data_IF_092141687884
#
_entry.id   IF_092141687884
#
_cell.length_a   1.000
_cell.length_b   1.000
_cell.length_c   1.000
_cell.angle_alpha   90.00
_cell.angle_beta   90.00
_cell.angle_gamma   90.00
#
_symmetry.space_group_name_H-M   'P 1'
#
loop_
_entity.id
_entity.type
_entity.pdbx_description
1 polymer ?
#
# COMPACT_ATOMS: atom_id res chain seq x y z
N UNK A 1 -26.18 16.15 -8.22
CA UNK A 1 -25.24 16.74 -6.90
C UNK A 1 -24.94 16.51 -5.62
N UNK A 2 -26.29 16.71 -5.14
CA UNK A 2 -26.58 16.62 -3.90
C UNK A 2 -26.33 14.89 -3.47
N UNK A 3 -27.42 13.93 -4.53
CA UNK A 3 -27.17 12.68 -4.13
C UNK A 3 -25.51 12.23 -4.16
N UNK A 4 -25.12 12.52 -5.60
CA UNK A 4 -23.47 12.11 -5.49
C UNK A 4 -22.70 12.17 -4.10
N UNK A 5 -22.81 13.71 -3.39
CA UNK A 5 -21.68 14.02 -2.60
C UNK A 5 -22.70 12.90 -1.35
N UNK A 6 -23.78 12.67 -0.97
CA UNK A 6 -24.35 11.68 0.36
C UNK A 6 -24.01 10.09 -0.74
N UNK A 7 -23.73 9.85 -1.44
CA UNK A 7 -23.07 8.56 -2.36
C UNK A 7 -21.51 8.17 -1.94
N UNK A 8 -21.06 9.36 -2.37
CA UNK A 8 -19.22 9.51 -1.81
C UNK A 8 -19.09 9.14 -0.36
N UNK A 9 -20.12 10.37 0.50
CA UNK A 9 -19.70 10.59 1.72
C UNK A 9 -20.42 9.02 2.36
N UNK A 10 -21.19 8.02 1.98
CA UNK A 10 -21.85 6.86 2.24
C UNK A 10 -20.78 6.04 2.54
N UNK A 11 -20.17 5.70 1.30
CA UNK A 11 -19.11 4.68 0.86
C UNK A 11 -17.53 5.04 1.63
N UNK A 12 -17.74 6.37 2.30
CA UNK A 12 -16.39 7.00 2.19
C UNK A 12 -15.37 6.71 1.60
N UNK A 13 -15.38 7.36 0.84
CA UNK A 13 -14.52 7.44 -0.63
C UNK A 13 -13.54 8.32 -0.79
N UNK A 14 -13.50 8.90 0.13
CA UNK A 14 -12.11 9.32 0.77
C UNK A 14 -10.73 8.88 1.61
N UNK A 15 -11.31 7.73 2.46
CA UNK A 15 -10.61 6.75 2.97
C UNK A 15 -10.06 5.25 1.65
N UNK A 16 -11.34 5.29 0.82
CA UNK A 16 -10.81 4.08 -0.37
C UNK A 16 -9.72 5.07 -1.30
N UNK A 17 -9.88 6.19 -1.89
CA UNK A 17 -8.66 6.70 -2.39
C UNK A 17 -7.47 6.78 -1.50
N UNK A 18 -7.47 7.04 -0.14
CA UNK A 18 -5.97 7.17 0.55
C UNK A 18 -5.44 5.71 0.49
N UNK A 19 -6.40 4.67 0.33
CA UNK A 19 -5.71 3.57 -0.02
C UNK A 19 -5.29 3.09 -0.66
N UNK A 20 -5.79 3.59 -1.94
CA UNK A 20 -5.74 3.51 -3.44
C UNK A 20 -4.26 4.43 -3.74
N UNK A 21 -3.96 5.15 -3.02
CA UNK A 21 -2.88 6.26 -3.20
C UNK A 21 -1.55 5.77 -2.88
N UNK A 22 -1.89 5.01 -1.63
CA UNK A 22 -0.90 4.19 -0.80
C UNK A 22 -0.37 2.74 -1.70
N UNK A 23 -1.38 2.22 -2.32
CA UNK A 23 -1.53 1.17 -3.34
C UNK A 23 -0.46 1.74 -4.23
N UNK A 24 -0.90 2.58 -4.78
CA UNK A 24 0.11 3.31 -6.21
C UNK A 24 1.56 3.90 -5.44
N UNK A 25 1.75 3.99 -4.44
CA UNK A 25 3.08 4.62 -3.72
C UNK A 25 3.82 2.86 -3.54
N UNK A 26 3.45 2.41 -3.44
CA UNK A 26 4.34 0.90 -3.34
C UNK A 26 4.45 0.06 -4.63
N UNK A 27 3.42 -0.03 -5.78
CA UNK A 27 2.68 -0.42 -6.86
C UNK A 27 2.31 0.19 -8.02
N UNK A 28 0.77 -0.68 -8.15
CA UNK A 28 -0.29 0.19 -8.87
C UNK A 28 -1.20 0.53 -8.09
N UNK A 29 -2.34 1.28 -7.93
CA UNK A 29 -3.78 1.96 -6.87
C UNK A 29 -4.50 0.99 -8.13
N UNK A 30 -5.34 0.02 -7.86
CA UNK A 30 -6.75 -0.10 -8.72
C UNK A 30 -7.79 0.27 -7.60
N UNK A 31 -8.93 0.89 -8.27
CA UNK A 31 -10.32 0.85 -7.68
C UNK A 31 -11.72 0.27 -8.82
N UNK A 32 -12.23 -0.48 -8.20
CA UNK A 32 -13.31 -1.00 -9.41
C UNK A 32 -14.75 0.08 -9.25
N UNK A 33 -15.32 0.52 -10.02
CA UNK A 33 -16.79 0.75 -10.15
C UNK A 33 -17.65 -0.31 -10.65
N UNK A 34 -18.67 -0.81 -9.65
CA UNK A 34 -19.83 -1.83 -9.75
C UNK A 34 -20.92 -1.30 -9.13
N UNK A 35 -22.51 -2.11 -9.26
CA UNK A 35 -23.45 -2.02 -9.20
C UNK A 35 -23.75 -2.78 -8.06
N UNK A 36 -24.12 -2.14 -7.02
CA UNK A 36 -24.83 -3.00 -5.21
C UNK A 36 -25.72 -2.87 -5.08
N UNK A 37 -26.75 -4.68 -4.85
CA UNK A 37 -27.64 -4.67 -4.39
C UNK A 37 -27.85 -3.98 -3.26
N UNK A 38 -29.10 -3.43 -3.02
CA UNK A 38 -29.33 -2.44 -1.91
C UNK A 38 -30.05 -3.29 -0.87
N UNK A 39 -30.18 -4.20 -1.33
CA UNK A 39 -31.24 -5.41 -0.29
C UNK A 39 -32.97 -4.27 0.04
N UNK A 40 -32.94 -3.22 -0.02
CA UNK A 40 -34.04 -2.73 -0.53
C UNK A 40 -34.77 -3.13 -1.75
N UNK A 41 -35.87 -3.66 -1.48
CA UNK A 41 -37.17 -4.16 -2.85
C UNK A 41 -37.94 -3.21 -2.63
N UNK A 42 -38.26 -1.98 -3.62
CA UNK A 42 -39.26 -1.76 -4.15
C UNK A 42 -40.45 -2.29 -4.67
N UNK A 43 -41.68 -2.37 -4.06
CA UNK A 43 -42.77 -2.71 -4.86
C UNK A 43 -43.09 -1.97 -5.95
N UNK A 44 -43.08 -2.69 -7.38
CA UNK A 44 -43.16 -2.10 -8.41
C UNK A 44 -44.59 -2.06 -9.08
N UNK A 45 -45.69 -1.10 -8.46
CA UNK A 45 -46.96 -1.21 -9.84
C UNK A 45 -46.62 -1.15 -11.21
N UNK A 46 -47.02 -2.24 -11.86
CA UNK A 46 -47.10 -2.09 -12.94
C UNK A 46 -48.36 -2.40 -13.20
N UNK A 47 -49.35 -1.77 -14.42
CA UNK A 47 -50.76 -1.69 -13.90
C UNK A 47 -51.16 -3.06 -14.57
N UNK A 48 -51.49 -3.99 -13.53
CA UNK A 48 -52.05 -5.14 -14.11
C UNK A 48 -51.80 -6.69 -13.78
N UNK A 49 -50.47 -6.68 -13.69
CA UNK A 49 -49.99 -8.38 -13.14
C UNK A 49 -49.07 -8.06 -11.86
N UNK A 50 -48.97 -9.12 -11.40
CA UNK A 50 -48.53 -9.65 -10.25
C UNK A 50 -47.14 -8.64 -9.45
N UNK A 51 -46.91 -8.30 -8.32
CA UNK A 51 -45.78 -7.60 -7.59
C UNK A 51 -44.52 -7.70 -7.70
N UNK A 52 -44.21 -7.34 -8.68
CA UNK A 52 -42.57 -7.24 -9.10
C UNK A 52 -41.68 -6.50 -8.22
N UNK A 53 -40.88 -7.45 -7.23
CA UNK A 53 -40.10 -6.62 -6.25
C UNK A 53 -38.54 -6.77 -7.16
N UNK A 54 -37.99 -4.96 -7.51
CA UNK A 54 -36.85 -4.51 -8.29
C UNK A 54 -36.33 -4.32 -7.11
N UNK A 55 -34.78 -4.36 -7.03
CA UNK A 55 -33.73 -3.71 -6.25
C UNK A 55 -33.36 -3.13 -7.60
N UNK A 56 -33.07 -1.33 -7.53
CA UNK A 56 -32.49 -0.76 -8.33
C UNK A 56 -31.37 -0.64 -8.47
N UNK A 57 -30.26 -1.53 -7.04
CA UNK A 57 -28.98 -1.34 -7.20
C UNK A 57 -28.07 0.09 -6.59
N UNK A 58 -26.96 0.18 -6.39
CA UNK A 58 -26.67 1.42 -6.57
C UNK A 58 -25.15 1.37 -7.08
N UNK A 59 -24.58 2.18 -7.41
CA UNK A 59 -23.46 2.09 -7.86
C UNK A 59 -22.27 2.38 -6.20
N UNK A 60 -21.46 1.14 -6.86
CA UNK A 60 -20.44 1.56 -5.83
C UNK A 60 -18.97 1.91 -6.06
N UNK A 61 -18.25 2.36 -5.25
CA UNK A 61 -16.94 2.03 -5.95
C UNK A 61 -16.00 1.23 -4.73
N UNK A 62 -14.89 0.02 -5.19
CA UNK A 62 -14.15 -0.37 -3.99
C UNK A 62 -13.02 -0.65 -4.38
N UNK A 63 -11.68 -0.11 -3.42
CA UNK A 63 -10.71 -0.45 -3.74
C UNK A 63 -10.38 -2.52 -4.44
N UNK A 64 -9.46 -2.55 -4.96
CA UNK A 64 -8.99 -3.58 -5.67
C UNK A 64 -7.34 -3.95 -4.69
N UNK A 65 -7.19 -4.68 -3.32
CA UNK A 65 -6.37 -4.93 -3.15
C UNK A 65 -5.04 -5.96 -4.39
N UNK A 66 -3.82 -5.40 -4.02
CA UNK A 66 -2.55 -5.64 -5.15
C UNK A 66 -2.30 -7.28 -5.52
N UNK A 67 -2.96 -7.83 -3.93
CA UNK A 67 -2.66 -9.27 -4.15
C UNK A 67 -3.76 -9.86 -4.61
N UNK A 68 -4.83 -9.12 -5.31
CA UNK A 68 -5.75 -9.64 -5.74
C UNK A 68 -6.43 -9.33 -7.01
N UNK A 69 -5.10 -8.53 -7.40
CA UNK A 69 -5.55 -7.94 -8.81
C UNK A 69 -4.81 -8.85 -9.99
N UNK A 70 -5.73 -8.78 -10.93
CA UNK A 70 -5.84 -9.57 -11.99
C UNK A 70 -5.32 -8.41 -13.15
N UNK A 71 -4.19 -8.86 -14.26
CA UNK A 71 -3.89 -7.57 -15.25
C UNK A 71 -3.14 -8.65 -16.43
N UNK A 72 -3.16 -8.30 -17.13
CA UNK A 72 -2.30 -9.27 -18.35
C UNK A 72 -0.90 -8.30 -18.39
N UNK A 73 -0.43 -9.20 -18.19
CA UNK A 73 1.00 -8.73 -18.03
C UNK A 73 1.72 -9.09 -19.37
N UNK A 74 1.18 -9.48 -20.37
CA UNK A 74 1.40 -9.49 -21.81
C UNK A 74 1.53 -8.22 -22.75
N UNK A 75 0.43 -7.47 -22.42
CA UNK A 75 0.28 -5.84 -22.46
C UNK A 75 1.12 -5.11 -22.55
N UNK A 76 1.66 -4.34 -22.92
CA UNK A 76 2.48 -3.03 -22.82
C UNK A 76 2.14 -1.87 -22.31
N UNK A 77 0.85 -1.75 -22.13
CA UNK A 77 -0.26 -0.66 -21.69
C UNK A 77 -1.39 -1.02 -21.07
N UNK A 78 -1.15 -0.19 -19.63
CA UNK A 78 -2.83 -0.41 -19.35
C UNK A 78 -4.33 -0.39 -20.04
N UNK A 79 -4.11 1.04 -20.68
CA UNK A 79 -4.92 1.20 -21.91
C UNK A 79 -5.02 0.00 -22.72
N UNK A 80 -4.44 -1.47 -22.89
CA UNK A 80 -4.21 -2.08 -24.37
C UNK A 80 -4.14 -3.71 -23.72
N UNK A 81 -4.61 -4.02 -22.19
CA UNK A 81 -4.68 -5.25 -22.20
C UNK A 81 -6.31 -5.81 -22.27
N UNK A 82 -6.10 -7.18 -22.66
CA UNK A 82 -6.59 -8.08 -23.35
C UNK A 82 -7.90 -8.30 -22.28
N UNK A 83 -7.57 -8.29 -20.98
CA UNK A 83 -8.15 -8.80 -19.74
C UNK A 83 -7.78 -8.17 -18.11
N UNK A 84 -8.44 -7.50 -17.67
CA UNK A 84 -8.12 -7.09 -16.08
C UNK A 84 -9.26 -7.54 -15.89
N UNK A 85 -9.16 -7.71 -13.93
CA UNK A 85 -10.01 -8.11 -13.33
C UNK A 85 -9.10 -8.21 -11.50
N UNK A 86 -10.16 -8.74 -10.79
CA UNK A 86 -9.94 -9.17 -9.23
C UNK A 86 -10.58 -10.93 -8.67
N UNK A 87 -9.57 -10.77 -7.64
CA UNK A 87 -10.39 -11.86 -6.96
C UNK A 87 -11.11 -11.75 -5.94
N UNK A 88 -12.11 -12.52 -5.41
CA UNK A 88 -12.70 -12.21 -3.98
C UNK A 88 -13.01 -13.07 -3.46
N UNK A 89 -13.42 -12.89 -2.05
CA UNK A 89 -14.10 -14.23 -1.66
C UNK A 89 -15.34 -14.17 -1.49
N UNK A 90 -16.69 -14.70 -1.89
CA UNK A 90 -18.09 -14.93 -1.54
C UNK A 90 -18.60 -16.01 -0.66
N UNK A 91 -19.37 -15.51 0.09
CA UNK A 91 -20.14 -16.48 0.70
C UNK A 91 -20.85 -17.64 -0.15
N UNK A 92 -20.62 -19.04 0.45
CA UNK A 92 -21.19 -19.93 -0.61
C UNK A 92 -22.40 -20.35 -0.70
N UNK A 93 -23.38 -19.70 0.58
CA UNK A 93 -24.88 -20.01 0.08
C UNK A 93 -25.31 -18.59 -0.72
N UNK A 94 -24.89 -17.83 -0.52
CA UNK A 94 -25.05 -16.68 -0.99
C UNK A 94 -24.90 -16.93 -3.40
N UNK A 95 -23.87 -17.43 -3.17
CA UNK A 95 -23.71 -17.82 -4.53
C UNK A 95 -24.69 -18.78 -5.23
N UNK A 96 -24.86 -19.21 -4.54
CA UNK A 96 -25.86 -20.65 -4.45
C UNK A 96 -27.26 -20.60 -4.56
N UNK A 97 -27.41 -19.14 -3.70
CA UNK A 97 -28.48 -18.97 -3.87
C UNK A 97 -29.18 -18.29 -5.11
N UNK A 98 -27.79 -17.10 -5.64
CA UNK A 98 -27.93 -16.03 -6.99
C UNK A 98 -28.82 -16.81 -8.10
N UNK A 99 -29.68 -15.90 -8.60
CA UNK A 99 -30.61 -16.71 -9.86
C UNK A 99 -29.80 -16.41 -10.77
N UNK A 100 -28.87 -15.63 -11.10
CA UNK A 100 -28.28 -15.30 -12.09
C UNK A 100 -27.22 -15.98 -13.05
N UNK A 101 -26.30 -17.46 -11.91
CA UNK A 101 -25.30 -18.14 -11.75
C UNK A 101 -26.29 -19.02 -12.29
N UNK A 102 -24.87 -19.79 -13.47
CA UNK A 102 -24.98 -20.90 -14.07
C UNK A 102 -25.35 -22.65 -13.26
N UNK A 103 -26.42 -23.13 -13.17
CA UNK A 103 -26.68 -24.06 -12.54
C UNK A 103 -25.52 -25.50 -12.47
N UNK A 104 -25.22 -25.10 -14.01
CA UNK A 104 -23.79 -26.59 -14.19
C UNK A 104 -22.56 -26.51 -13.33
N UNK A 105 -22.64 -24.98 -12.98
CA UNK A 105 -21.13 -24.46 -12.50
C UNK A 105 -21.15 -24.70 -10.97
N UNK A 106 -22.42 -23.99 -10.39
CA UNK A 106 -22.81 -24.57 -9.00
C UNK A 106 -22.66 -25.31 -8.61
N UNK A 107 -23.39 -26.76 -9.37
CA UNK A 107 -23.37 -28.07 -8.76
C UNK A 107 -21.70 -28.75 -8.74
N UNK A 108 -21.11 -28.00 -9.01
CA UNK A 108 -19.42 -28.11 -9.46
C UNK A 108 -18.46 -27.46 -8.20
N UNK A 109 -19.49 -26.23 -7.58
CA UNK A 109 -18.33 -25.39 -6.96
C UNK A 109 -18.47 -26.10 -5.78
N UNK A 110 -16.96 -26.35 -5.03
CA UNK A 110 -16.88 -26.82 -3.46
C UNK A 110 -16.61 -25.39 -2.35
N UNK A 111 -16.63 -25.26 -1.42
CA UNK A 111 -16.12 -24.42 -0.64
C UNK A 111 -14.84 -24.46 -0.55
N UNK A 112 -13.90 -23.68 -0.06
CA UNK A 112 -12.57 -23.63 -0.42
C UNK A 112 -12.09 -23.23 1.41
N UNK A 113 -11.18 -24.01 1.91
CA UNK A 113 -10.99 -23.69 3.25
C UNK A 113 -9.79 -22.66 3.20
N UNK A 114 -9.74 -21.92 4.11
CA UNK A 114 -8.68 -20.52 4.27
C UNK A 114 -7.42 -20.92 3.90
N UNK A 115 -6.60 -22.19 4.15
CA UNK A 115 -5.66 -22.53 4.08
C UNK A 115 -4.69 -22.70 2.95
N UNK A 116 -4.97 -22.02 2.09
CA UNK A 116 -4.68 -22.77 0.91
C UNK A 116 -3.56 -21.62 -0.48
N UNK A 117 -4.23 -19.83 0.12
CA UNK A 117 -3.12 -19.30 -1.34
C UNK A 117 -3.36 -17.74 -0.75
N UNK A 118 -3.31 -17.48 0.76
CA UNK A 118 -3.15 -16.20 1.36
C UNK A 118 -2.37 -15.83 1.68
N UNK A 119 -1.06 -15.11 0.84
CA UNK A 119 0.00 -14.49 1.56
C UNK A 119 -0.05 -13.49 2.38
N UNK A 120 -1.48 -12.81 2.41
CA UNK A 120 -1.67 -11.75 3.36
C UNK A 120 -2.61 -12.34 4.46
N UNK A 121 -3.32 -13.51 4.34
CA UNK A 121 -3.70 -14.40 5.43
C UNK A 121 -2.67 -14.27 6.42
N UNK A 122 -1.22 -15.02 5.93
CA UNK A 122 -0.27 -15.07 7.24
C UNK A 122 0.15 -13.72 7.76
N UNK A 123 -0.12 -12.85 6.73
CA UNK A 123 0.13 -11.66 7.93
C UNK A 123 -0.79 -10.91 8.71
N UNK A 124 -1.78 -11.42 8.30
CA UNK A 124 -3.33 -10.72 9.07
C UNK A 124 -3.72 -11.97 10.26
N UNK A 125 -2.59 -12.87 10.08
CA UNK A 125 -2.82 -14.43 11.00
C UNK A 125 -1.70 -14.03 12.36
N UNK A 126 -0.71 -13.10 11.76
CA UNK A 126 0.53 -12.65 12.71
C UNK A 126 0.21 -11.17 13.45
N UNK A 127 -0.91 -10.57 13.16
CA UNK A 127 -1.49 -9.51 13.27
C UNK A 127 -2.33 -9.58 14.67
N UNK A 128 -3.27 -10.71 13.83
CA UNK A 128 -4.38 -11.54 14.70
C UNK A 128 -4.16 -12.49 15.68
N UNK A 129 -3.04 -12.52 16.19
CA UNK A 129 -2.42 -13.63 17.34
C UNK A 129 -3.87 -13.28 18.67
N UNK A 130 -4.54 -12.51 18.49
CA UNK A 130 -5.62 -12.65 19.64
C UNK A 130 -6.41 -13.09 19.19
N UNK A 131 -7.26 -14.39 18.94
CA UNK A 131 -8.23 -15.41 19.14
C UNK A 131 -9.57 -15.49 17.95
N UNK A 132 -9.65 -14.96 16.81
CA UNK A 132 -10.56 -14.72 16.15
C UNK A 132 -9.94 -15.63 14.76
N UNK A 133 -9.38 -16.66 14.74
CA UNK A 133 -9.72 -17.80 13.68
C UNK A 133 -10.51 -18.68 13.73
N UNK A 134 -11.05 -18.58 14.49
CA UNK A 134 -12.44 -19.65 14.83
C UNK A 134 -13.26 -18.87 14.41
N UNK A 135 -13.94 -17.52 13.77
CA UNK A 135 -15.25 -17.21 13.61
C UNK A 135 -15.07 -17.17 12.17
N UNK A 136 -14.15 -17.20 11.52
CA UNK A 136 -14.07 -17.30 9.71
C UNK A 136 -14.29 -18.53 9.53
N UNK A 137 -14.18 -19.58 10.45
CA UNK A 137 -14.23 -20.78 9.79
C UNK A 137 -15.95 -21.20 9.98
N UNK A 138 -16.77 -20.41 10.61
CA UNK A 138 -18.36 -20.64 10.62
C UNK A 138 -18.63 -20.74 9.25
N UNK A 139 -18.33 -19.40 8.38
CA UNK A 139 -19.19 -20.19 7.11
C UNK A 139 -18.12 -20.44 5.75
N UNK A 140 -18.92 -21.49 5.22
CA UNK A 140 -18.06 -21.94 3.77
C UNK A 140 -17.94 -20.64 2.50
N UNK A 141 -17.08 -20.49 2.58
CA UNK A 141 -16.91 -19.34 1.43
C UNK A 141 -16.35 -19.95 0.32
N UNK A 142 -16.04 -19.14 -0.73
CA UNK A 142 -15.73 -19.44 -2.10
C UNK A 142 -14.81 -18.50 -2.98
N UNK A 143 -14.06 -18.98 -3.45
CA UNK A 143 -13.46 -17.98 -4.27
C UNK A 143 -13.73 -17.63 -5.43
N UNK A 144 -13.96 -16.05 -6.24
CA UNK A 144 -14.50 -15.59 -7.46
C UNK A 144 -13.49 -15.00 -7.87
N UNK A 145 -13.38 -14.69 -9.21
CA UNK A 145 -12.89 -13.74 -10.24
C UNK A 145 -13.80 -12.99 -10.90
N UNK A 146 -13.63 -11.84 -10.78
CA UNK A 146 -14.24 -11.13 -11.73
C UNK A 146 -13.59 -10.58 -12.78
N UNK A 147 -13.35 -10.92 -14.19
CA UNK A 147 -12.23 -10.49 -15.24
C UNK A 147 -13.03 -9.52 -16.38
N UNK A 148 -12.79 -8.79 -16.68
CA UNK A 148 -13.47 -7.28 -17.77
C UNK A 148 -12.36 -7.59 -18.51
N UNK A 149 -13.09 -7.98 -19.96
CA UNK A 149 -13.08 -8.49 -20.94
C UNK A 149 -13.44 -6.71 -21.93
N UNK A 150 -12.35 -5.98 -22.62
CA UNK A 150 -12.78 -5.14 -23.35
C UNK A 150 -13.36 -5.12 -24.68
N UNK A 151 -12.34 -6.21 -25.24
CA UNK A 151 -13.26 -6.87 -26.61
C UNK A 151 -14.42 -6.93 -26.69
N UNK A 152 -14.82 -7.49 -25.70
CA UNK A 152 -16.46 -7.93 -25.64
C UNK A 152 -17.57 -6.85 -24.86
N UNK A 153 -16.34 -6.15 -24.38
CA UNK A 153 -17.36 -4.98 -23.35
C UNK A 153 -17.87 -5.62 -22.16
N UNK A 154 -17.56 -7.56 -21.41
CA UNK A 154 -18.39 -7.79 -20.80
C UNK A 154 -17.40 -8.08 -19.63
N UNK A 155 -18.59 -8.51 -18.80
CA UNK A 155 -17.38 -9.10 -17.03
C UNK A 155 -18.19 -10.23 -16.99
N UNK A 156 -16.96 -11.09 -16.72
CA UNK A 156 -16.98 -12.78 -16.69
C UNK A 156 -16.47 -12.57 -15.18
N UNK A 157 -17.52 -13.35 -14.21
CA UNK A 157 -17.39 -14.36 -13.24
C UNK A 157 -17.08 -15.35 -13.49
N UNK A 158 -16.39 -16.28 -12.81
CA UNK A 158 -15.82 -17.33 -12.58
C UNK A 158 -15.35 -18.24 -11.45
N UNK A 159 -15.09 -18.80 -10.96
CA UNK A 159 -14.75 -19.86 -9.66
C UNK A 159 -12.88 -19.77 -9.76
N UNK A 160 -12.26 -19.36 -8.69
CA UNK A 160 -11.04 -19.38 -8.96
C UNK A 160 -10.52 -21.04 -8.04
N UNK A 161 -9.34 -21.60 -8.08
CA UNK A 161 -8.58 -22.46 -8.01
C UNK A 161 -9.24 -24.09 -8.39
N UNK A 162 -10.32 -24.01 -9.06
CA UNK A 162 -11.20 -25.01 -9.76
C UNK A 162 -10.77 -25.85 -10.88
N UNK A 163 -10.94 -27.31 -11.03
CA UNK A 163 -10.18 -27.56 -12.42
C UNK A 163 -10.91 -27.43 -13.06
N UNK A 164 -12.39 -27.05 -13.39
CA UNK A 164 -13.10 -26.95 -14.83
C UNK A 164 -13.58 -25.19 -14.64
N UNK A 165 -12.81 -24.66 -15.26
CA UNK A 165 -13.05 -23.30 -15.02
C UNK A 165 -14.57 -22.49 -16.26
N UNK A 166 -15.06 -23.25 -16.15
CA UNK A 166 -16.89 -22.42 -16.53
C UNK A 166 -17.02 -21.32 -16.14
N UNK A 167 -17.55 -20.41 -16.46
CA UNK A 167 -18.08 -19.11 -16.17
C UNK A 167 -19.49 -19.62 -15.87
N UNK A 168 -19.30 -18.45 -13.96
CA UNK A 168 -20.64 -18.58 -13.33
C UNK A 168 -21.88 -17.80 -14.60
N UNK A 169 -21.43 -16.65 -14.90
CA UNK A 169 -22.25 -15.38 -15.71
C UNK A 169 -21.55 -14.76 -16.17
N UNK A 170 -21.87 -14.51 -17.51
CA UNK A 170 -21.10 -13.35 -18.12
C UNK A 170 -22.23 -12.27 -18.41
N UNK A 171 -21.92 -10.59 -17.96
CA UNK A 171 -22.49 -9.47 -18.39
C UNK A 171 -22.11 -8.62 -19.08
N UNK A 172 -23.06 -8.10 -19.64
CA UNK A 172 -22.46 -6.63 -20.37
C UNK A 172 -22.37 -5.56 -19.76
N UNK A 173 -21.02 -4.57 -19.84
CA UNK A 173 -20.75 -3.34 -18.98
C UNK A 173 -21.54 -2.46 -19.96
N UNK A 174 -22.38 -2.15 -18.87
CA UNK A 174 -23.29 -0.66 -19.23
C UNK A 174 -22.49 0.30 -19.18
N UNK A 175 -21.20 0.61 -18.59
CA UNK A 175 -20.90 1.89 -18.49
C UNK A 175 -19.71 2.70 -18.81
N UNK A 176 -18.90 3.24 -18.08
CA UNK A 176 -17.81 3.82 -19.47
C UNK A 176 -17.31 3.54 -20.43
N UNK A 177 -16.73 3.33 -21.21
CA UNK A 177 -15.75 2.70 -22.28
C UNK A 177 -14.77 2.28 -21.56
N UNK A 178 -13.86 2.92 -21.06
CA UNK A 178 -12.82 2.37 -19.95
C UNK A 178 -12.76 1.31 -19.04
N UNK A 179 -13.81 0.84 -19.25
CA UNK A 179 -14.76 -0.33 -18.27
C UNK A 179 -14.51 -0.10 -16.56
N UNK A 180 -14.90 -1.25 -15.80
CA UNK A 180 -14.96 -1.56 -14.61
C UNK A 180 -14.03 -0.66 -13.39
N UNK A 181 -12.36 -1.14 -14.05
CA UNK A 181 -11.12 -0.89 -13.26
C UNK A 181 -10.98 0.80 -13.50
N UNK A 182 -10.43 1.05 -12.61
CA UNK A 182 -9.50 2.52 -12.84
C UNK A 182 -8.42 2.05 -11.53
N UNK A 183 -6.71 2.46 -12.66
CA UNK A 183 -5.59 2.84 -12.50
C UNK A 183 -5.09 3.33 -11.81
N UNK A 184 -4.43 3.80 -10.63
CA UNK A 184 -3.44 4.83 -10.33
C UNK A 184 -1.99 4.66 -10.55
N UNK A 185 -1.49 5.27 -11.51
CA UNK A 185 -0.04 4.91 -11.45
C UNK A 185 0.75 6.39 -10.97
N UNK A 186 1.79 6.40 -10.05
CA UNK A 186 2.79 7.64 -10.03
C UNK A 186 3.97 7.30 -10.90
N UNK A 187 4.33 6.52 -11.74
CA UNK A 187 5.55 6.53 -12.51
C UNK A 187 5.80 5.49 -13.31
N UNK A 188 4.80 6.06 -14.81
CA UNK A 188 4.46 5.30 -15.91
C UNK A 188 5.80 4.55 -16.38
N UNK A 189 5.99 3.30 -16.87
CA UNK A 189 6.99 2.83 -17.70
C UNK A 189 7.11 2.21 -18.93
N UNK A 190 7.14 3.10 -19.75
CA UNK A 190 6.84 2.50 -21.42
C UNK A 190 7.10 0.90 -21.36
N UNK A 191 6.59 0.36 -22.44
CA UNK A 191 6.61 -0.96 -22.52
C UNK A 191 5.90 -2.35 -21.22
N UNK A 192 5.55 -1.46 -20.56
CA UNK A 192 4.79 -2.05 -18.86
C UNK A 192 3.70 -2.04 -18.46
N UNK A 193 2.76 -3.11 -18.03
CA UNK A 193 1.47 -2.69 -16.99
C UNK A 193 2.14 -2.62 -15.96
N UNK A 194 2.82 -2.52 -15.43
CA UNK A 194 3.02 -2.65 -13.88
C UNK A 194 4.33 -1.03 -13.62
N UNK A 195 3.64 -0.04 -13.66
CA UNK A 195 4.53 1.00 -13.66
C UNK A 195 5.40 0.94 -12.55
N UNK A 196 6.74 1.64 -12.47
CA UNK A 196 7.89 2.03 -11.47
C UNK A 196 7.01 2.43 -10.00
N UNK A 197 7.51 2.13 -9.26
CA UNK A 197 6.71 2.78 -8.59
C UNK A 197 7.88 3.98 -7.33
N UNK A 198 7.18 4.90 -7.09
CA UNK A 198 8.15 5.68 -6.00
C UNK A 198 9.21 4.85 -4.82
N UNK A 199 8.23 4.25 -4.13
CA UNK A 199 8.95 2.99 -3.09
C UNK A 199 10.25 2.35 -3.74
N UNK A 200 10.13 1.89 -5.14
CA UNK A 200 11.36 1.12 -5.31
C UNK A 200 12.54 2.11 -5.24
N UNK A 201 12.01 3.13 -5.93
CA UNK A 201 13.45 4.21 -6.39
C UNK A 201 13.94 4.42 -4.95
N UNK A 202 13.38 4.58 -3.87
CA UNK A 202 14.16 4.92 -2.20
C UNK A 202 14.41 3.72 -1.83
N UNK A 203 14.25 2.50 -2.22
CA UNK A 203 14.47 1.26 -1.70
C UNK A 203 15.60 1.09 -1.23
N UNK A 204 16.36 1.43 -2.07
CA UNK A 204 18.48 0.77 -2.22
C UNK A 204 18.49 1.49 -1.31
N UNK A 205 18.25 3.35 -1.22
CA UNK A 205 18.46 4.29 0.03
C UNK A 205 18.44 3.99 1.13
N UNK A 206 16.91 3.43 1.05
CA UNK A 206 16.43 3.25 2.49
C UNK A 206 17.23 1.80 3.33
N UNK A 207 17.23 1.37 2.47
CA UNK A 207 18.53 -0.58 3.17
C UNK A 207 19.76 0.27 3.07
N UNK A 208 20.39 1.03 2.46
CA UNK A 208 21.48 1.88 2.90
C UNK A 208 21.79 2.17 4.21
N UNK A 209 20.67 3.32 4.17
CA UNK A 209 20.37 4.15 5.68
C UNK A 209 20.35 2.76 6.49
N UNK A 210 19.62 1.82 6.63
CA UNK A 210 19.46 0.73 7.95
C UNK A 210 20.55 0.64 7.77
N UNK A 211 21.55 0.41 7.14
CA UNK A 211 22.54 -0.60 7.23
C UNK A 211 23.72 0.42 8.13
N UNK A 212 23.54 1.83 7.91
CA UNK A 212 24.90 2.53 8.50
C UNK A 212 24.25 2.90 9.59
N UNK A 213 22.79 2.68 10.35
CA UNK A 213 22.36 3.32 11.70
C UNK A 213 22.85 1.69 12.45
N UNK A 214 22.65 0.60 11.78
CA UNK A 214 22.68 -0.71 12.36
C UNK A 214 24.75 -0.79 12.94
N UNK A 215 25.12 -0.33 12.10
CA UNK A 215 26.56 -0.21 12.44
C UNK A 215 26.94 0.94 13.28
N UNK A 216 26.70 1.94 13.57
CA UNK A 216 27.00 3.02 14.36
C UNK A 216 26.54 2.77 15.67
N UNK A 217 24.86 1.67 15.87
CA UNK A 217 24.86 1.46 16.70
C UNK A 217 25.30 0.53 17.28
N UNK A 218 25.99 -0.79 16.72
CA UNK A 218 27.14 -1.72 17.34
C UNK A 218 28.66 -1.19 17.70
N UNK A 219 28.65 0.48 16.92
CA UNK A 219 30.22 0.78 17.03
C UNK A 219 30.09 1.42 18.30
N UNK A 220 28.75 2.04 18.70
CA UNK A 220 27.87 2.94 20.00
C UNK A 220 28.17 1.69 21.23
N UNK A 221 27.82 0.51 20.68
CA UNK A 221 27.46 -0.29 21.62
C UNK A 221 28.92 -0.92 22.43
N UNK A 222 29.93 -0.98 21.15
CA UNK A 222 31.33 -1.25 21.03
C UNK A 222 32.14 0.01 22.33
N UNK A 223 31.80 1.36 22.52
CA UNK A 223 32.62 2.22 23.03
C UNK A 223 32.84 2.13 24.18
N UNK A 224 34.07 2.02 24.18
CA UNK A 224 34.58 1.42 25.85
C UNK A 224 35.87 2.19 26.16
N UNK A 225 36.17 3.11 26.92
CA UNK A 225 36.96 3.60 27.67
C UNK A 225 37.92 2.92 28.31
N UNK A 226 39.33 2.43 27.91
CA UNK A 226 40.38 1.11 28.86
C UNK A 226 41.48 2.16 29.56
N UNK A 227 41.09 2.22 30.78
CA UNK A 227 42.45 3.13 31.75
C UNK A 227 43.85 2.34 31.06
N UNK A 228 45.11 2.44 30.70
CA UNK A 228 46.14 1.59 30.66
C UNK A 228 47.18 2.56 31.74
N UNK A 229 48.03 1.29 32.28
CA UNK A 229 49.03 1.78 32.87
C UNK A 229 50.35 0.90 32.26
N UNK A 230 51.51 1.95 32.34
CA UNK A 230 52.92 1.05 32.49
C UNK A 230 53.34 0.02 33.93
N UNK A 231 53.82 -0.86 33.44
CA UNK A 231 54.03 -1.57 34.50
C UNK A 231 54.59 -0.63 35.87
N UNK A 232 55.49 0.45 35.73
CA UNK A 232 56.34 1.55 36.99
C UNK A 232 54.70 2.03 37.45
N UNK A 233 53.46 2.45 36.68
CA UNK A 233 52.31 2.99 37.00
C UNK A 233 51.20 2.04 37.93
N UNK A 234 51.48 0.72 38.26
CA UNK A 234 50.75 -0.36 38.71
C UNK A 234 50.27 0.37 40.10
N UNK A 235 51.08 0.94 40.93
CA UNK A 235 50.49 1.98 42.14
C UNK A 235 49.19 2.51 42.37
N UNK A 236 49.99 4.07 41.17
CA UNK A 236 49.14 4.69 40.62
C UNK A 236 47.95 4.45 40.34
N UNK A 237 47.87 3.18 39.08
CA UNK A 237 46.24 3.03 38.98
C UNK A 237 45.57 2.21 39.83
N UNK A 238 46.18 1.42 40.77
CA UNK A 238 45.07 0.86 42.07
C UNK A 238 44.82 2.16 43.16
N UNK A 239 45.39 2.94 43.22
CA UNK A 239 45.10 4.38 44.17
C UNK A 239 43.97 4.94 43.16
N UNK A 240 44.38 5.07 41.59
CA UNK A 240 42.45 6.12 41.06
C UNK A 240 41.55 4.89 41.22
N UNK A 241 41.89 3.18 41.02
CA UNK A 241 40.89 2.65 41.24
C UNK A 241 40.03 2.65 42.05
N UNK A 242 40.59 3.15 43.28
CA UNK A 242 39.65 2.83 44.68
C UNK A 242 39.51 3.75 44.77
N UNK A 243 39.54 5.65 44.49
CA UNK A 243 39.41 6.49 44.67
C UNK A 243 37.79 6.67 44.11
N UNK A 244 37.03 7.31 45.20
CA UNK A 244 35.83 8.05 45.41
C UNK A 244 35.24 8.89 44.65
N UNK A 245 34.35 9.27 43.42
CA UNK A 245 34.11 10.52 42.63
C UNK A 245 34.07 11.65 43.69
N UNK A 246 35.42 12.45 42.39
CA UNK A 246 35.86 13.78 42.97
C UNK A 246 37.18 13.61 44.42
N UNK A 247 37.10 12.28 44.47
CA UNK A 247 38.76 12.17 45.62
C UNK A 247 40.22 12.88 44.54
N UNK A 248 40.91 13.36 46.03
CA UNK A 248 42.17 13.72 45.42
C UNK A 248 43.74 12.98 45.56
N UNK A 249 43.84 12.36 44.61
CA UNK A 249 44.43 11.40 44.37
C UNK A 249 46.12 11.86 44.46
N UNK A 250 47.16 11.67 45.51
CA UNK A 250 48.56 12.20 45.27
C UNK A 250 49.06 10.95 44.33
N UNK A 251 49.64 11.49 42.73
CA UNK A 251 50.40 10.36 41.98
C UNK A 251 51.82 10.65 41.86
N UNK A 252 53.06 9.68 41.72
CA UNK A 252 54.09 9.56 41.37
C UNK A 252 54.35 9.87 40.20
N UNK A 253 53.33 9.26 39.07
CA UNK A 253 54.10 9.56 37.51
C UNK A 253 52.71 9.69 36.69
N UNK A 254 52.40 10.64 36.87
CA UNK A 254 50.77 10.69 35.92
C UNK A 254 50.71 10.37 34.84
N UNK A 255 52.47 10.27 34.19
CA UNK A 255 52.27 10.24 32.08
C UNK A 255 52.26 8.84 32.16
N UNK A 256 52.44 7.97 33.08
CA UNK A 256 52.46 6.70 32.65
C UNK A 256 50.85 6.12 32.88
N UNK A 257 50.06 6.66 33.26
CA UNK A 257 48.25 6.60 33.22
C UNK A 257 48.15 6.70 31.93
N UNK A 258 47.35 5.74 31.26
CA UNK A 258 46.82 6.27 29.50
C UNK A 258 45.52 6.32 29.78
N UNK A 259 44.26 6.87 28.79
CA UNK A 259 42.87 6.23 28.46
C UNK A 259 43.01 6.13 26.96
N UNK A 260 42.52 5.01 26.75
CA UNK A 260 42.11 4.55 25.75
C UNK A 260 40.99 4.08 25.00
N UNK A 261 40.67 4.59 24.35
CA UNK A 261 38.96 4.85 23.56
C UNK A 261 38.96 3.86 22.71
N UNK A 262 37.96 2.88 22.96
CA UNK A 262 38.38 1.40 21.70
C UNK A 262 36.72 1.56 21.30
N UNK A 263 36.38 1.75 20.35
CA UNK A 263 35.05 1.65 19.67
C UNK A 263 34.77 2.90 19.72
N UNK A 264 33.31 3.34 19.00
CA UNK A 264 32.75 4.82 19.12
C UNK A 264 32.52 4.78 17.46
N UNK A 265 31.22 5.75 16.93
CA UNK A 265 30.97 6.35 16.14
C UNK A 265 31.99 7.17 15.08
N UNK A 266 32.16 6.26 14.17
CA UNK A 266 33.54 6.91 13.13
C UNK A 266 32.91 8.44 12.30
N UNK A 267 33.24 9.47 12.66
CA UNK A 267 33.00 10.94 12.16
C UNK A 267 32.38 10.80 10.38
N UNK A 268 33.27 9.48 9.66
CA UNK A 268 32.78 9.16 8.39
C UNK A 268 31.80 8.84 8.27
N UNK A 269 30.98 7.20 9.05
CA UNK A 269 29.87 6.91 9.15
C UNK A 269 28.77 7.75 9.33
N UNK A 270 28.89 8.63 10.21
CA UNK A 270 27.77 9.83 10.26
C UNK A 270 27.66 10.69 9.24
N UNK A 271 28.85 10.80 8.58
CA UNK A 271 28.67 12.09 7.06
C UNK A 271 28.12 11.48 6.23
N UNK A 272 28.45 10.23 5.94
CA UNK A 272 27.81 8.90 5.16
C UNK A 272 26.27 9.33 5.26
N UNK A 273 26.14 9.14 6.70
CA UNK A 273 24.34 8.56 6.72
C UNK A 273 23.89 9.77 6.74
N UNK A 274 24.44 11.00 7.08
CA UNK A 274 23.87 12.45 6.61
C UNK A 274 23.89 12.53 4.88
N UNK A 275 24.48 12.31 4.27
CA UNK A 275 24.72 12.44 2.77
C UNK A 275 23.37 11.40 2.45
N UNK A 276 23.64 10.24 2.68
CA UNK A 276 22.33 8.94 2.10
C UNK A 276 20.82 9.78 2.68
N UNK A 277 20.96 10.32 4.07
CA UNK A 277 19.41 11.22 4.17
C UNK A 277 19.28 12.34 3.25
N UNK A 278 20.22 13.12 2.92
CA UNK A 278 20.00 13.96 2.17
C UNK A 278 19.69 13.69 0.81
N UNK A 279 20.51 12.43 0.31
CA UNK A 279 20.01 11.75 -1.18
C UNK A 279 18.47 11.29 -0.86
N UNK A 280 18.29 10.84 -0.13
CA UNK A 280 16.88 10.00 0.17
C UNK A 280 15.41 11.15 0.14
N UNK A 281 16.23 12.40 0.95
CA UNK A 281 14.88 13.54 0.95
C UNK A 281 14.67 13.57 -0.51
N UNK A 282 16.08 14.09 -0.82
CA UNK A 282 15.96 14.50 -2.34
C UNK A 282 15.08 13.71 -3.59
N UNK A 283 15.27 12.61 -3.28
CA UNK A 283 14.73 11.78 -4.38
C UNK A 283 13.18 11.36 -3.54
N UNK A 284 12.81 11.48 -2.33
CA UNK A 284 11.28 11.45 -1.81
C UNK A 284 10.75 12.76 -2.03
N UNK A 285 11.00 13.77 -2.28
CA UNK A 285 10.26 15.39 -2.86
C UNK A 285 10.71 15.91 -1.83
N UNK A 286 11.61 15.46 -0.80
CA UNK A 286 12.05 17.11 0.51
C UNK A 286 10.88 17.35 1.29
N UNK A 287 10.47 16.13 2.15
CA UNK A 287 8.57 16.04 2.93
C UNK A 287 9.69 17.40 4.20
N UNK A 288 10.90 17.81 4.27
CA UNK A 288 11.37 18.71 5.09
C UNK A 288 10.97 19.60 5.10
N UNK A 289 10.87 20.24 3.40
CA UNK A 289 10.99 21.58 3.07
C UNK A 289 9.66 21.68 3.25
N UNK A 290 8.87 20.35 2.74
CA UNK A 290 7.04 20.90 2.58
C UNK A 290 6.46 21.25 4.15
N UNK A 291 7.58 20.66 5.32
CA UNK A 291 7.03 20.80 6.27
C UNK A 291 7.22 22.14 7.22
N UNK A 292 7.78 22.71 6.04
CA UNK A 292 8.36 24.26 6.59
C UNK A 292 9.56 24.21 8.10
N UNK A 293 10.43 23.13 7.55
CA UNK A 293 11.37 22.98 8.67
C UNK A 293 12.39 23.81 7.95
N UNK A 294 12.59 24.80 7.99
CA UNK A 294 13.52 25.90 7.84
C UNK A 294 14.66 25.77 6.44
N UNK A 295 15.30 27.15 6.30
CA UNK A 295 15.86 27.49 5.19
C UNK A 295 16.64 25.95 4.88
N UNK A 296 16.41 25.70 3.58
CA UNK A 296 17.99 24.45 2.80
C UNK A 296 18.41 25.10 1.76
N UNK A 297 18.95 25.87 1.57
CA UNK A 297 19.70 26.48 1.12
C UNK A 297 19.75 27.38 1.26
N UNK A 298 21.15 28.33 1.21
CA UNK A 298 22.20 29.64 1.37
C UNK A 298 21.35 30.83 1.07
N UNK A 299 20.74 30.71 -0.23
CA UNK A 299 20.47 32.01 -0.62
C UNK A 299 18.63 31.68 -1.34
N UNK A 300 18.39 33.37 -0.86
CA UNK A 300 16.40 32.66 -1.20
C UNK A 300 16.25 32.41 -2.69
N UNK A 301 17.26 32.78 -3.46
CA UNK A 301 17.07 32.31 -5.12
C UNK A 301 17.55 31.00 -5.24
N UNK A 302 17.89 30.03 -4.53
CA UNK A 302 18.41 28.82 -4.79
C UNK A 302 17.46 27.83 -3.75
N UNK A 303 16.90 28.33 -2.85
CA UNK A 303 15.44 27.65 -2.34
C UNK A 303 14.39 28.11 -2.83
N UNK A 304 13.92 29.16 -3.64
CA UNK A 304 12.57 29.35 -4.37
C UNK A 304 13.10 27.95 -5.98
N UNK A 305 14.32 27.64 -6.43
CA UNK A 305 14.79 27.17 -7.47
C UNK A 305 14.39 25.46 -6.71
N UNK A 306 14.76 25.26 -5.64
CA UNK A 306 15.15 24.04 -4.70
C UNK A 306 13.74 23.50 -4.51
N UNK A 307 12.85 24.94 -4.20
CA UNK A 307 11.09 24.33 -4.18
C UNK A 307 10.50 24.08 -5.00
N UNK A 308 10.98 24.84 -6.27
CA UNK A 308 10.38 24.90 -7.70
C UNK A 308 10.97 23.46 -8.37
N UNK A 309 11.58 22.69 -7.84
CA UNK A 309 12.02 21.53 -8.52
C UNK A 309 11.89 20.26 -7.68
N UNK A 310 11.20 20.57 -6.51
CA UNK A 310 10.71 19.46 -5.39
C UNK A 310 9.25 19.71 -5.62
N UNK A 311 8.49 20.71 -6.26
CA UNK A 311 7.65 20.85 -6.09
C UNK A 311 6.48 19.76 -7.62
N UNK A 312 7.60 19.59 -8.52
CA UNK A 312 6.97 19.23 -9.88
C UNK A 312 6.87 17.88 -9.32
N UNK A 313 7.98 17.15 -9.25
CA UNK A 313 6.94 15.62 -8.95
C UNK A 313 6.17 15.43 -8.02
N UNK A 314 6.29 15.95 -6.83
CA UNK A 314 5.06 15.84 -5.80
C UNK A 314 3.79 16.83 -7.09
N UNK A 315 4.10 17.68 -7.26
CA UNK A 315 2.80 18.03 -8.50
C UNK A 315 2.22 17.57 -9.39
N UNK A 316 2.90 16.36 -10.08
CA UNK A 316 3.05 15.70 -11.41
C UNK A 316 2.22 14.65 -10.27
N UNK A 317 2.54 13.48 -9.48
CA UNK A 317 1.93 12.73 -9.05
C UNK A 317 0.39 13.73 -7.68
N UNK A 318 0.35 14.51 -7.61
CA UNK A 318 -0.96 15.02 -7.21
C UNK A 318 -1.81 14.88 -8.60
N UNK A 319 -1.53 15.68 -10.01
CA UNK A 319 -2.48 15.77 -10.58
C UNK A 319 -2.63 14.60 -11.14
N UNK A 320 -2.11 13.31 -11.27
CA UNK A 320 -2.41 11.76 -11.35
C UNK A 320 -3.61 11.18 -10.53
N UNK A 321 -3.49 11.78 -8.93
CA UNK A 321 -4.62 11.46 -8.18
C UNK A 321 -5.57 11.88 -8.42
N UNK A 322 -5.69 13.44 -8.86
CA UNK A 322 -7.14 14.14 -8.97
C UNK A 322 -7.46 13.57 -10.29
N UNK A 323 -6.84 13.30 -11.28
CA UNK A 323 -7.59 12.83 -12.87
C UNK A 323 -8.10 11.41 -12.09
N UNK A 324 -7.63 10.71 -11.61
CA UNK A 324 -7.85 8.98 -10.93
C UNK A 324 -9.32 9.68 -10.34
N UNK A 325 -9.60 10.65 -9.29
CA UNK A 325 -10.67 10.75 -8.44
C UNK A 325 -11.12 11.39 -9.25
N UNK A 326 -10.85 12.16 -10.67
CA UNK A 326 -12.24 12.95 -11.31
C UNK A 326 -12.91 11.47 -11.99
N UNK A 327 -12.09 10.60 -13.00
CA UNK A 327 -12.84 10.05 -13.85
C UNK A 327 -13.31 9.01 -12.51
N UNK A 328 -12.96 8.66 -11.52
CA UNK A 328 -13.77 7.71 -10.80
C UNK A 328 -15.17 7.95 -10.48
N UNK A 329 -14.84 9.74 -10.22
CA UNK A 329 -16.23 10.31 -9.79
C UNK A 329 -17.53 10.56 -10.62
N UNK A 330 -16.63 10.72 -12.30
CA UNK A 330 -17.16 10.56 -12.98
C UNK A 330 -18.52 9.31 -13.70
N UNK A 331 -17.30 8.28 -13.28
CA UNK A 331 -18.03 7.19 -13.74
C UNK A 331 -18.84 6.84 -12.73
N UNK A 332 -18.91 6.97 -11.42
CA UNK A 332 -20.02 6.71 -10.11
C UNK A 332 -21.65 7.43 -10.66
N UNK A 333 -20.63 8.87 -11.01
CA UNK A 333 -21.78 9.63 -12.03
C UNK A 333 -23.17 9.47 -13.17
N UNK A 334 -22.11 8.96 -13.84
CA UNK A 334 -22.84 8.03 -15.28
C UNK A 334 -23.79 6.99 -14.69
N UNK A 335 -22.87 6.18 -14.17
CA UNK A 335 -24.15 5.14 -13.65
C UNK A 335 -25.19 5.60 -12.71
N UNK A 336 -25.09 6.51 -12.02
CA UNK A 336 -26.03 7.04 -11.22
C UNK A 336 -27.38 8.03 -12.60
N UNK A 337 -27.04 8.52 -13.41
CA UNK A 337 -28.07 8.50 -14.62
C UNK A 337 -28.21 7.67 -15.20
N UNK A 338 -27.47 7.23 -15.61
CA UNK A 338 -28.29 5.67 -16.56
C UNK A 338 -29.11 5.14 -16.13
N UNK A 339 -28.89 4.53 -14.47
CA UNK A 339 -30.04 4.01 -14.02
C UNK A 339 -31.25 4.88 -13.75
N UNK A 340 -32.00 4.56 -14.88
CA UNK A 340 -33.67 5.50 -14.97
C UNK A 340 -34.44 3.95 -14.19
#
# INVERSE_FOLDING_TARGET
EVNLNKLMSGMALDQTFRMIVLDAFFCIGCGVVMMRDTDTRFHGLLEGEEDVWIDPGQPWFNRVSLDDLILDMSAKELSKMRYCGHRYRADYEKVMDEPGYSKKVKDKLRPTSRSHHDSTGAARDIASDSGSAEDDDLKDMVWLMDLWIPENNSIVTMPCYQDDLEPLIERDWTGSQGGPYKFLSLGDTPDNVIPTSPAVNLKGLHDLQNRLHRRMEEDSDAHRVVNTYSPSGADDANKIKNAGRNDWVRMNNPKELGQVEVGGIDQRDMAMATFVQTEYDRMAGNLQAMGGLGPQAATLGQEELVHGQLGKNVADMRLSVVNFAAECILDLGRLMWEDE
#
